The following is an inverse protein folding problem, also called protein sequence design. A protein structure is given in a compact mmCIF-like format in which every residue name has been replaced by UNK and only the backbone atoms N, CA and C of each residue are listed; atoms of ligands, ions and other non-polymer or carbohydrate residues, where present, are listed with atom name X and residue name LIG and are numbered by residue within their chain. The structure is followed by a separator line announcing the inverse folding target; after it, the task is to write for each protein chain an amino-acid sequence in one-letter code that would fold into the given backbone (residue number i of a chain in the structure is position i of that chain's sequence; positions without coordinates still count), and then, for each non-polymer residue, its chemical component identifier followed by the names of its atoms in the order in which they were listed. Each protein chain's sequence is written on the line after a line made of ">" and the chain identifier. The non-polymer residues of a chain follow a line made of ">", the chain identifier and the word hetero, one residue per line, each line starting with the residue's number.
data_IF_810189382821
#
_entry.id   IF_810189382821
#
_cell.length_a   1.000
_cell.length_b   1.000
_cell.length_c   1.000
_cell.angle_alpha   90.00
_cell.angle_beta   90.00
_cell.angle_gamma   90.00
#
_symmetry.space_group_name_H-M   'P 1'
#
loop_
_entity.id
_entity.type
_entity.pdbx_description
1 polymer ?
#
# COMPACT_ATOMS: atom_id res chain seq x y z
N UNK A 1 14.73 -30.92 -21.34
CA UNK A 1 14.30 -29.86 -22.44
C UNK A 1 15.14 -28.60 -21.81
N UNK A 2 15.61 -28.01 -20.70
CA UNK A 2 16.97 -28.31 -21.02
C UNK A 2 17.48 -27.07 -22.50
N UNK A 3 18.27 -25.90 -21.45
CA UNK A 3 19.03 -25.16 -22.20
C UNK A 3 18.12 -23.34 -22.40
N UNK A 4 17.83 -23.09 -21.60
CA UNK A 4 17.80 -21.52 -21.86
C UNK A 4 19.06 -20.30 -21.25
N UNK A 5 19.84 -21.24 -20.31
CA UNK A 5 20.74 -19.80 -19.74
C UNK A 5 22.36 -20.30 -19.96
N UNK A 6 22.52 -20.81 -21.18
CA UNK A 6 23.58 -21.12 -21.94
C UNK A 6 25.14 -19.89 -21.99
N UNK A 7 24.40 -18.74 -22.10
CA UNK A 7 24.70 -17.73 -21.89
C UNK A 7 25.06 -16.85 -20.34
N UNK A 8 25.74 -17.89 -19.90
CA UNK A 8 26.64 -17.86 -19.15
C UNK A 8 27.55 -16.65 -18.57
N UNK A 9 27.36 -15.70 -19.25
CA UNK A 9 28.14 -14.24 -19.44
C UNK A 9 27.66 -13.19 -19.15
N UNK A 10 26.23 -13.43 -19.10
CA UNK A 10 25.40 -12.25 -17.90
C UNK A 10 25.59 -12.76 -15.98
N UNK A 11 25.28 -13.86 -16.08
CA UNK A 11 25.36 -13.91 -14.63
C UNK A 11 26.72 -14.22 -14.20
N UNK A 12 27.91 -14.66 -14.58
CA UNK A 12 28.65 -14.40 -14.09
C UNK A 12 29.58 -12.70 -13.91
N UNK A 13 29.23 -12.38 -13.28
CA UNK A 13 29.78 -10.74 -12.67
C UNK A 13 29.54 -10.72 -11.07
N UNK A 14 31.08 -9.84 -10.75
CA UNK A 14 30.78 -9.78 -9.53
C UNK A 14 29.78 -8.81 -9.02
N UNK A 15 28.64 -8.84 -8.38
CA UNK A 15 27.66 -7.72 -8.47
C UNK A 15 26.79 -8.12 -7.20
N UNK A 16 26.10 -7.33 -6.10
CA UNK A 16 25.68 -7.10 -5.29
C UNK A 16 24.25 -7.84 -5.46
N UNK A 17 23.97 -8.18 -6.63
CA UNK A 17 22.50 -8.63 -7.07
C UNK A 17 22.76 -9.71 -7.42
N UNK A 18 24.17 -10.67 -7.95
CA UNK A 18 24.41 -12.22 -8.48
C UNK A 18 23.52 -12.92 -8.08
N UNK A 19 23.56 -13.08 -6.58
CA UNK A 19 23.01 -13.92 -6.43
C UNK A 19 21.44 -14.32 -6.38
N UNK A 20 20.76 -13.30 -6.81
CA UNK A 20 19.25 -13.21 -6.89
C UNK A 20 18.92 -13.35 -8.45
N UNK A 21 19.58 -13.34 -9.05
CA UNK A 21 19.54 -13.82 -10.13
C UNK A 21 18.94 -14.54 -11.24
N UNK A 22 19.09 -16.00 -10.65
CA UNK A 22 18.17 -16.86 -10.60
C UNK A 22 16.85 -17.22 -10.32
N UNK A 23 16.88 -16.79 -9.12
CA UNK A 23 15.41 -16.44 -8.08
C UNK A 23 14.55 -15.53 -8.90
N UNK A 24 14.48 -14.03 -9.50
CA UNK A 24 13.88 -13.38 -10.55
C UNK A 24 13.61 -13.94 -11.24
N UNK A 25 14.83 -14.67 -12.27
CA UNK A 25 14.35 -15.30 -13.37
C UNK A 25 13.74 -16.40 -13.36
N UNK A 26 13.30 -17.31 -12.77
CA UNK A 26 12.71 -18.31 -12.03
C UNK A 26 11.07 -17.78 -12.09
N UNK A 27 10.70 -16.85 -11.10
CA UNK A 27 9.70 -16.10 -10.60
C UNK A 27 9.19 -15.54 -12.31
N UNK A 28 9.85 -14.60 -12.85
CA UNK A 28 9.34 -14.24 -14.14
C UNK A 28 8.86 -15.68 -14.81
N UNK A 29 9.60 -16.69 -15.42
CA UNK A 29 9.00 -18.15 -15.79
C UNK A 29 7.57 -18.24 -14.99
N UNK A 30 7.35 -18.86 -13.56
CA UNK A 30 6.31 -18.98 -13.00
C UNK A 30 4.94 -17.67 -13.08
N UNK A 31 5.02 -16.44 -14.13
CA UNK A 31 4.26 -15.75 -13.40
C UNK A 31 4.29 -15.66 -15.42
N UNK A 32 4.76 -16.58 -16.02
CA UNK A 32 4.50 -16.67 -17.62
C UNK A 32 4.79 -15.25 -18.59
N UNK A 33 5.96 -14.74 -18.25
CA UNK A 33 6.64 -14.04 -18.73
C UNK A 33 6.95 -14.12 -20.39
N UNK A 34 7.07 -13.62 -21.48
CA UNK A 34 7.63 -13.96 -22.51
C UNK A 34 9.74 -13.43 -22.55
N UNK A 35 10.08 -14.61 -23.01
CA UNK A 35 11.45 -14.99 -23.11
C UNK A 35 12.24 -13.68 -23.41
N UNK A 36 11.78 -13.01 -24.16
CA UNK A 36 12.29 -11.53 -24.63
C UNK A 36 11.93 -10.26 -23.67
N UNK A 37 10.70 -10.69 -22.72
CA UNK A 37 10.97 -9.31 -21.63
C UNK A 37 11.89 -10.33 -20.83
N UNK A 38 12.00 -11.52 -20.15
CA UNK A 38 12.49 -12.10 -18.89
C UNK A 38 14.29 -11.85 -19.54
N UNK A 39 14.42 -11.49 -20.52
CA UNK A 39 16.08 -11.80 -20.68
C UNK A 39 16.02 -9.95 -20.72
N UNK A 40 15.34 -8.68 -21.01
CA UNK A 40 15.36 -7.46 -21.13
C UNK A 40 15.28 -6.94 -19.41
N UNK A 41 14.43 -7.72 -18.50
CA UNK A 41 14.42 -7.25 -17.14
C UNK A 41 15.70 -7.70 -16.62
N UNK A 42 16.08 -9.14 -16.57
CA UNK A 42 17.55 -9.60 -16.06
C UNK A 42 18.42 -8.32 -16.66
N UNK A 43 18.52 -8.24 -17.68
CA UNK A 43 19.18 -7.23 -17.97
C UNK A 43 19.45 -6.09 -17.14
N UNK A 44 18.73 -5.41 -17.02
CA UNK A 44 17.77 -4.64 -16.38
C UNK A 44 18.63 -4.55 -14.80
N UNK A 45 18.32 -5.95 -14.19
CA UNK A 45 18.61 -5.80 -12.99
C UNK A 45 20.14 -6.00 -12.70
N UNK A 46 20.87 -6.85 -13.83
CA UNK A 46 22.45 -7.13 -13.71
C UNK A 46 22.96 -5.02 -13.89
N UNK A 47 22.17 -4.58 -14.85
CA UNK A 47 22.88 -2.79 -14.65
C UNK A 47 22.33 -2.14 -13.53
N UNK A 48 21.38 -2.14 -12.98
CA UNK A 48 21.47 -1.92 -11.34
C UNK A 48 22.17 -2.33 -10.71
N UNK A 49 22.72 -3.76 -10.57
CA UNK A 49 23.29 -4.51 -9.91
C UNK A 49 25.16 -3.75 -10.07
N UNK A 50 25.52 -3.39 -11.30
CA UNK A 50 26.89 -2.54 -11.51
C UNK A 50 26.26 -0.95 -10.63
N UNK A 51 25.15 -0.81 -10.94
CA UNK A 51 24.88 0.85 -10.85
C UNK A 51 25.15 1.08 -9.35
N UNK A 52 24.97 -0.22 -8.57
CA UNK A 52 24.63 -0.38 -6.89
C UNK A 52 26.73 -0.48 -6.88
N UNK A 53 27.23 -1.53 -6.96
CA UNK A 53 28.36 -1.31 -6.96
C UNK A 53 29.35 -0.20 -7.19
N UNK A 54 28.70 0.49 -7.86
CA UNK A 54 29.57 1.95 -8.28
C UNK A 54 29.62 2.86 -7.24
N UNK A 55 28.40 2.59 -6.64
CA UNK A 55 27.87 4.07 -5.83
C UNK A 55 28.21 3.30 -4.53
N UNK A 56 28.78 1.61 -4.45
CA UNK A 56 29.15 1.09 -2.95
C UNK A 56 28.19 1.16 -2.11
N UNK A 57 26.42 1.07 -2.51
CA UNK A 57 25.49 0.73 -2.36
C UNK A 57 25.23 -1.08 -1.60
N UNK A 58 25.15 -1.21 -0.79
CA UNK A 58 24.95 -2.90 -0.33
C UNK A 58 23.20 -2.90 -0.88
N UNK A 59 23.21 -4.64 -0.97
CA UNK A 59 22.08 -5.52 -1.65
C UNK A 59 20.92 -4.83 -0.12
N UNK A 60 21.15 -4.80 0.85
CA UNK A 60 20.20 -4.21 2.64
C UNK A 60 20.18 -2.82 2.18
N UNK A 61 20.44 -1.88 1.51
CA UNK A 61 20.45 -0.75 1.78
C UNK A 61 19.35 -0.23 0.08
N UNK A 62 18.57 -1.41 -0.45
CA UNK A 62 18.13 -1.27 -1.50
C UNK A 62 16.45 -0.67 -1.24
N UNK A 63 16.36 1.04 -1.76
CA UNK A 63 15.07 1.51 -1.28
C UNK A 63 14.23 1.44 -2.74
N UNK A 64 13.05 2.03 -2.81
CA UNK A 64 12.93 2.82 -3.99
C UNK A 64 13.02 3.76 -4.20
N UNK A 65 13.75 4.73 -3.77
CA UNK A 65 13.75 5.92 -3.62
C UNK A 65 15.80 5.98 -4.52
N UNK A 66 15.99 4.50 -4.45
CA UNK A 66 17.12 4.67 -5.57
C UNK A 66 17.25 4.10 -6.97
N UNK A 67 15.33 3.96 -7.49
CA UNK A 67 15.14 3.61 -8.96
C UNK A 67 15.23 4.87 -9.62
N UNK A 68 14.95 5.77 -9.09
CA UNK A 68 14.62 7.55 -9.93
C UNK A 68 16.10 8.16 -10.59
N UNK A 69 17.12 7.81 -9.24
CA UNK A 69 18.46 8.00 -9.59
C UNK A 69 19.23 7.21 -10.35
N UNK A 70 18.85 5.44 -10.84
CA UNK A 70 19.07 4.90 -11.50
C UNK A 70 18.75 5.37 -12.58
N UNK A 71 17.63 5.29 -13.18
CA UNK A 71 16.80 5.13 -14.31
C UNK A 71 17.06 6.70 -14.77
N UNK A 72 17.49 7.85 -14.10
CA UNK A 72 18.22 9.07 -14.77
C UNK A 72 19.76 8.90 -15.19
N UNK A 73 20.49 8.47 -14.70
CA UNK A 73 21.67 7.59 -14.62
C UNK A 73 21.60 7.36 -16.10
N UNK A 74 20.97 5.80 -16.65
CA UNK A 74 21.17 5.16 -17.55
C UNK A 74 20.11 5.89 -18.70
N UNK A 75 19.41 6.88 -18.31
CA UNK A 75 18.67 7.61 -19.19
C UNK A 75 19.25 8.55 -20.26
N UNK A 76 20.83 8.26 -19.83
CA UNK A 76 21.63 9.06 -21.07
C UNK A 76 21.84 7.85 -22.24
N UNK A 77 21.51 6.88 -22.06
CA UNK A 77 21.94 6.15 -23.39
C UNK A 77 20.38 5.07 -23.78
N UNK A 78 19.01 5.70 -23.45
CA UNK A 78 17.76 5.22 -23.56
C UNK A 78 16.82 6.00 -22.40
N UNK A 79 15.95 6.14 -23.10
CA UNK A 79 15.13 6.64 -21.97
C UNK A 79 14.60 5.61 -21.28
N UNK A 80 14.21 5.59 -19.79
CA UNK A 80 13.26 4.68 -19.06
C UNK A 80 11.87 4.73 -19.62
N UNK A 81 11.01 3.46 -19.74
CA UNK A 81 9.23 3.47 -19.60
C UNK A 81 9.41 2.67 -18.21
N UNK A 82 7.79 2.58 -17.81
CA UNK A 82 7.12 2.09 -16.98
C UNK A 82 7.40 0.73 -16.62
N UNK A 83 7.97 0.01 -17.83
CA UNK A 83 8.20 -1.41 -17.58
C UNK A 83 9.80 -1.44 -16.47
N UNK A 84 10.59 -0.32 -16.80
CA UNK A 84 12.32 -0.17 -16.31
C UNK A 84 11.32 -0.64 -14.64
N UNK A 85 10.76 0.55 -13.75
CA UNK A 85 10.05 0.81 -12.55
C UNK A 85 9.31 -0.52 -12.26
N UNK A 86 8.37 -1.31 -13.21
CA UNK A 86 8.20 -2.48 -12.87
C UNK A 86 8.80 -3.97 -12.24
N UNK A 87 9.39 -3.68 -13.17
CA UNK A 87 11.14 -4.57 -13.29
C UNK A 87 12.12 -4.24 -12.10
N UNK A 88 11.90 -3.52 -11.67
CA UNK A 88 13.33 -3.10 -10.60
C UNK A 88 11.98 -3.00 -9.21
N UNK A 89 10.75 -2.81 -9.45
CA UNK A 89 9.75 -3.31 -8.10
C UNK A 89 9.98 -4.56 -7.60
N UNK A 90 9.65 -5.63 -8.82
CA UNK A 90 9.91 -7.19 -8.51
C UNK A 90 10.68 -7.25 -7.89
N UNK A 91 12.30 -7.07 -8.32
CA UNK A 91 13.49 -7.20 -7.58
C UNK A 91 13.33 -7.10 -6.60
N UNK A 92 12.80 -5.74 -5.77
CA UNK A 92 12.64 -5.87 -4.49
C UNK A 92 11.65 -6.29 -3.56
N UNK A 93 10.34 -6.68 -4.18
CA UNK A 93 10.07 -7.63 -3.27
C UNK A 93 10.22 -8.56 -3.30
N UNK A 94 10.96 -9.29 -4.60
CA UNK A 94 11.91 -10.49 -4.13
C UNK A 94 12.88 -10.37 -3.28
N UNK A 95 13.79 -9.32 -3.05
CA UNK A 95 14.58 -9.28 -1.88
C UNK A 95 13.92 -8.97 -0.75
N UNK A 96 12.51 -8.14 -0.59
CA UNK A 96 12.24 -8.29 0.48
C UNK A 96 11.90 -9.70 1.02
N UNK A 97 10.93 -10.66 0.64
CA UNK A 97 10.58 -11.94 0.55
C UNK A 97 11.50 -12.81 0.86
N UNK A 98 12.94 -12.48 0.34
CA UNK A 98 14.29 -13.40 0.70
C UNK A 98 14.97 -12.73 2.52
N UNK A 99 14.35 -11.77 2.79
CA UNK A 99 14.87 -10.91 3.96
C UNK A 99 16.06 -10.28 3.77
N UNK A 100 16.42 -9.89 2.61
CA UNK A 100 17.90 -9.49 2.57
C UNK A 100 17.63 -8.22 2.31
N UNK A 101 16.75 -7.65 1.76
CA UNK A 101 16.30 -5.91 2.18
C UNK A 101 15.71 -6.37 3.26
N UNK A 102 15.90 -5.65 4.28
CA UNK A 102 15.39 -5.04 5.73
C UNK A 102 13.88 -4.71 5.11
N UNK A 103 12.51 -5.21 5.24
CA UNK A 103 11.71 -4.40 4.93
C UNK A 103 11.57 -3.05 6.23
N UNK A 104 11.74 -1.93 4.70
CA UNK A 104 11.54 -0.48 5.71
C UNK A 104 10.67 -0.84 6.72
N UNK A 105 11.23 -0.60 8.29
CA UNK A 105 10.25 -0.65 9.36
C UNK A 105 9.39 0.59 9.19
N UNK A 106 7.80 -0.08 8.83
CA UNK A 106 7.01 0.54 8.33
C UNK A 106 6.65 1.79 9.97
N UNK A 107 6.99 2.87 9.49
CA UNK A 107 7.59 3.79 10.77
C UNK A 107 6.37 3.14 11.59
N UNK A 108 7.16 4.05 13.10
CA UNK A 108 5.88 2.71 14.08
C UNK A 108 4.49 2.85 14.13
N UNK A 109 3.76 2.18 13.41
CA UNK A 109 1.93 2.52 12.78
C UNK A 109 1.92 3.88 14.03
N UNK A 110 1.09 5.06 13.52
CA UNK A 110 0.25 5.94 14.20
C UNK A 110 -0.57 5.05 14.75
N UNK A 111 -1.21 5.51 15.83
CA UNK A 111 -2.56 5.73 16.88
C UNK A 111 -3.38 4.77 15.91
N UNK A 112 -3.99 6.10 15.05
CA UNK A 112 -5.19 5.95 13.94
C UNK A 112 -4.61 4.61 13.37
N UNK A 113 -3.52 4.55 12.89
CA UNK A 113 -2.96 3.38 11.71
C UNK A 113 -3.25 1.63 12.56
N UNK A 114 -3.22 1.93 13.52
CA UNK A 114 -3.52 0.45 14.14
C UNK A 114 -4.78 0.47 14.66
N UNK A 115 -5.31 1.46 14.99
CA UNK A 115 -6.90 1.03 15.41
C UNK A 115 -7.93 1.00 13.90
N UNK A 116 -7.19 1.59 12.57
CA UNK A 116 -7.52 1.14 11.18
C UNK A 116 -7.67 -0.38 11.09
N UNK A 117 -6.20 -0.90 11.53
CA UNK A 117 -5.51 -2.41 10.92
C UNK A 117 -6.84 -3.32 12.53
N UNK A 118 -7.43 -2.52 13.11
CA UNK A 118 -7.80 -3.88 14.17
C UNK A 118 -8.87 -3.84 13.55
N UNK A 119 -9.37 -2.26 13.28
CA UNK A 119 -11.02 -2.59 12.90
C UNK A 119 -11.40 -3.31 11.11
N UNK A 120 -10.19 -3.21 10.50
CA UNK A 120 -10.27 -4.41 9.34
C UNK A 120 -10.62 -5.46 9.94
N UNK A 121 -9.60 -5.79 10.90
CA UNK A 121 -10.10 -7.72 11.24
C UNK A 121 -11.13 -7.55 12.34
N UNK A 122 -11.69 -6.61 12.24
CA UNK A 122 -12.82 -6.20 13.11
C UNK A 122 -14.21 -6.72 11.69
N UNK A 123 -13.94 -6.12 10.50
CA UNK A 123 -15.01 -6.13 9.62
C UNK A 123 -14.53 -7.28 9.02
N UNK A 124 -13.54 -7.85 8.52
CA UNK A 124 -13.60 -9.29 7.96
C UNK A 124 -14.13 -10.47 9.43
N UNK A 125 -13.87 -10.57 10.35
CA UNK A 125 -13.85 -11.41 11.46
C UNK A 125 -15.66 -11.05 11.57
N UNK A 126 -15.87 -10.13 12.43
CA UNK A 126 -17.21 -10.29 13.03
C UNK A 126 -18.29 -10.00 11.91
N UNK A 127 -18.29 -9.04 10.97
CA UNK A 127 -18.98 -8.49 9.69
C UNK A 127 -19.19 -9.92 8.26
N UNK A 128 -17.99 -10.04 8.13
CA UNK A 128 -17.60 -10.75 7.00
C UNK A 128 -17.46 -10.41 5.45
N UNK A 129 -17.46 -9.10 5.34
CA UNK A 129 -17.09 -8.26 4.18
C UNK A 129 -16.59 -8.40 3.42
N UNK A 130 -16.74 -7.89 2.11
CA UNK A 130 -15.80 -7.97 1.01
C UNK A 130 -14.36 -7.19 1.09
N UNK A 131 -13.46 -7.75 0.92
CA UNK A 131 -12.59 -6.66 0.81
C UNK A 131 -12.19 -5.37 -0.13
N UNK A 132 -13.25 -4.70 -1.21
CA UNK A 132 -13.12 -3.85 -1.76
C UNK A 132 -14.22 -3.15 -0.81
N UNK A 133 -14.85 -3.96 0.09
CA UNK A 133 -16.54 -3.07 0.63
C UNK A 133 -15.35 -2.81 2.23
N UNK A 134 -14.65 -3.47 2.76
CA UNK A 134 -13.76 -3.50 4.05
C UNK A 134 -13.04 -2.11 3.73
N UNK A 135 -12.50 -2.25 2.67
CA UNK A 135 -11.15 -0.56 2.33
C UNK A 135 -12.18 0.70 2.17
N UNK A 136 -13.25 0.38 1.75
CA UNK A 136 -14.22 1.76 1.54
C UNK A 136 -14.40 2.07 3.05
N UNK A 137 -14.74 1.08 4.16
CA UNK A 137 -15.06 1.80 4.88
C UNK A 137 -13.60 2.38 6.05
N UNK A 138 -12.74 1.80 5.61
CA UNK A 138 -11.56 1.95 6.15
C UNK A 138 -11.24 3.32 5.81
N UNK A 139 -11.57 3.77 4.48
CA UNK A 139 -11.32 4.77 3.41
C UNK A 139 -11.83 6.11 4.82
N UNK A 140 -13.39 6.07 5.17
CA UNK A 140 -14.34 7.25 5.71
C UNK A 140 -13.61 7.16 7.48
N UNK A 141 -13.45 6.09 7.71
CA UNK A 141 -12.71 6.06 9.17
C UNK A 141 -11.43 6.53 9.20
N UNK A 142 -10.69 6.68 8.22
CA UNK A 142 -9.09 6.90 8.30
C UNK A 142 -9.21 8.64 8.02
N UNK A 143 -10.09 8.98 7.32
CA UNK A 143 -11.13 10.17 6.95
C UNK A 143 -11.37 10.89 8.16
N UNK A 144 -11.88 10.36 8.83
CA UNK A 144 -12.23 10.44 9.94
C UNK A 144 -11.34 10.83 11.19
N UNK A 145 -10.75 9.52 11.31
CA UNK A 145 -9.45 10.00 12.05
C UNK A 145 -8.41 11.11 12.02
N UNK A 146 -7.87 11.22 10.69
CA UNK A 146 -7.17 11.91 10.58
C UNK A 146 -7.76 13.82 10.18
N UNK A 147 -8.67 13.56 10.20
CA UNK A 147 -9.49 15.18 10.34
C UNK A 147 -9.96 15.55 12.20
N UNK A 148 -9.92 14.74 12.61
CA UNK A 148 -9.82 14.57 14.51
C UNK A 148 -8.75 14.88 15.31
N UNK A 149 -7.51 14.14 14.92
CA UNK A 149 -6.59 13.71 15.18
C UNK A 149 -5.29 13.85 14.94
N UNK A 150 -5.51 13.69 13.62
CA UNK A 150 -4.11 14.24 12.61
C UNK A 150 -3.59 12.94 12.96
N UNK A 151 -1.71 13.23 13.24
CA UNK A 151 -0.77 12.25 13.45
C UNK A 151 -0.61 12.10 15.28
N UNK A 152 -1.63 13.12 15.67
CA UNK A 152 -1.70 12.60 17.40
C UNK A 152 -2.28 11.44 18.58
N UNK A 153 -2.49 11.28 18.69
CA UNK A 153 -2.89 10.41 20.06
C UNK A 153 -4.40 10.48 19.54
N UNK A 154 -5.21 8.88 19.63
CA UNK A 154 -6.36 8.87 19.37
C UNK A 154 -6.98 8.93 20.85
N UNK A 155 -7.81 9.77 20.96
CA UNK A 155 -8.92 9.38 22.33
C UNK A 155 -10.50 9.41 21.33
N UNK A 156 -10.69 8.55 21.38
CA UNK A 156 -11.89 8.20 21.55
C UNK A 156 -13.12 8.38 22.62
N UNK A 157 -12.70 8.64 23.69
CA UNK A 157 -13.50 8.37 24.48
C UNK A 157 -13.90 9.89 24.88
N UNK A 158 -13.06 10.76 24.47
CA UNK A 158 -13.77 12.12 24.12
C UNK A 158 -14.27 12.91 23.16
N UNK A 159 -14.45 11.54 22.35
CA UNK A 159 -15.61 11.83 21.12
C UNK A 159 -17.09 12.40 21.47
N UNK A 160 -17.86 13.17 20.95
CA UNK A 160 -18.96 14.06 20.98
C UNK A 160 -20.04 14.08 19.79
N UNK A 161 -21.10 13.87 20.05
CA UNK A 161 -21.76 14.14 18.83
C UNK A 161 -21.67 14.99 17.57
N UNK A 162 -21.36 16.12 18.61
CA UNK A 162 -20.87 17.61 17.75
C UNK A 162 -19.83 17.12 16.66
N UNK A 163 -18.55 16.01 16.88
CA UNK A 163 -17.67 15.70 15.94
C UNK A 163 -18.43 14.90 14.94
N UNK A 164 -18.82 13.79 15.03
CA UNK A 164 -19.76 12.87 14.05
C UNK A 164 -20.47 14.27 13.20
N UNK A 165 -21.27 14.98 13.64
CA UNK A 165 -22.63 15.32 13.39
C UNK A 165 -21.45 16.78 12.26
N UNK A 166 -20.36 17.25 12.78
CA UNK A 166 -19.61 18.28 12.07
C UNK A 166 -19.22 17.73 11.43
N UNK A 167 -18.18 16.75 11.39
CA UNK A 167 -17.75 15.83 10.16
C UNK A 167 -19.07 15.38 8.81
N UNK A 168 -19.85 14.97 9.20
CA UNK A 168 -20.96 14.31 8.23
C UNK A 168 -21.33 15.65 7.74
N UNK A 169 -21.51 17.27 7.98
CA UNK A 169 -21.97 18.10 7.13
C UNK A 169 -20.89 18.58 6.68
N UNK A 170 -19.52 18.65 6.83
CA UNK A 170 -18.52 19.06 6.24
C UNK A 170 -18.41 18.22 5.04
N UNK A 171 -18.30 17.08 4.90
CA UNK A 171 -18.21 16.16 3.75
C UNK A 171 -19.92 16.22 3.16
N UNK A 172 -21.07 16.41 3.66
CA UNK A 172 -21.95 17.06 2.69
C UNK A 172 -21.87 17.52 1.58
N UNK A 173 -21.16 18.81 1.73
CA UNK A 173 -20.65 20.10 0.93
C UNK A 173 -19.60 19.28 -0.36
N UNK A 174 -19.42 17.97 -0.50
CA UNK A 174 -17.86 18.24 -1.02
C UNK A 174 -18.53 16.45 -1.78
N UNK A 175 -19.26 15.87 -1.70
CA UNK A 175 -19.92 14.32 -2.41
C UNK A 175 -20.97 14.06 -2.28
N UNK A 176 -21.22 13.31 -3.24
CA UNK A 176 -22.20 12.70 -4.05
C UNK A 176 -23.43 11.90 -2.73
N UNK A 177 -24.49 12.23 -2.88
CA UNK A 177 -25.18 12.06 -1.73
C UNK A 177 -25.05 10.02 -1.37
N UNK A 178 -24.87 9.24 -2.61
CA UNK A 178 -25.03 8.04 -2.29
C UNK A 178 -23.69 7.55 -1.50
N UNK A 179 -22.78 8.24 -2.28
CA UNK A 179 -21.21 8.40 -1.39
C UNK A 179 -21.17 8.68 0.20
N UNK A 180 -22.19 9.74 0.74
CA UNK A 180 -22.43 9.90 1.61
C UNK A 180 -23.34 9.08 2.90
N UNK A 181 -24.10 8.44 2.12
CA UNK A 181 -25.03 6.98 2.71
C UNK A 181 -23.84 6.13 3.31
N UNK A 182 -22.80 5.68 2.09
CA UNK A 182 -21.77 4.37 2.66
C UNK A 182 -21.19 5.15 2.88
N UNK A 183 -20.14 6.35 3.59
CA UNK A 183 -19.74 7.09 4.54
C UNK A 183 -20.85 7.05 6.01
N UNK A 184 -21.74 7.67 6.01
CA UNK A 184 -22.43 7.54 7.18
C UNK A 184 -22.72 6.08 8.03
N UNK A 185 -22.75 5.15 7.01
CA UNK A 185 -23.11 3.32 6.98
C UNK A 185 -21.46 3.07 7.44
N UNK A 186 -20.27 3.57 7.03
CA UNK A 186 -18.85 3.05 7.54
C UNK A 186 -18.59 3.88 8.54
N UNK A 187 -19.20 5.17 8.82
CA UNK A 187 -18.55 6.09 10.30
C UNK A 187 -19.83 5.28 11.48
N UNK A 188 -21.09 5.03 11.58
CA UNK A 188 -21.65 4.12 12.44
C UNK A 188 -21.14 2.47 12.76
N UNK A 189 -20.68 2.12 11.65
CA UNK A 189 -19.71 0.77 12.20
C UNK A 189 -19.02 0.72 12.84
N UNK A 190 -17.82 1.52 12.63
CA UNK A 190 -16.49 2.07 13.20
C UNK A 190 -16.85 2.34 14.87
N UNK A 191 -17.64 3.41 15.06
CA UNK A 191 -18.28 3.76 16.10
C UNK A 191 -18.95 2.39 16.82
N UNK A 192 -19.59 1.57 16.46
CA UNK A 192 -19.75 0.33 16.76
C UNK A 192 -18.86 -0.24 17.34
N UNK A 193 -17.95 -0.67 16.36
CA UNK A 193 -16.28 -1.11 16.97
C UNK A 193 -15.66 -0.44 17.75
N UNK A 194 -15.64 1.06 18.12
CA UNK A 194 -15.17 1.68 18.96
C UNK A 194 -16.15 1.08 20.63
N UNK A 195 -16.81 1.34 20.64
CA UNK A 195 -17.96 0.73 21.64
C UNK A 195 -18.01 -0.60 22.02
N UNK A 196 -17.50 -1.63 21.58
CA UNK A 196 -17.04 -2.66 21.56
C UNK A 196 -15.62 -3.19 22.03
N UNK A 197 -14.98 -2.44 21.54
CA UNK A 197 -13.31 -2.26 22.27
C UNK A 197 -13.70 -2.01 23.52
N UNK A 198 -14.50 -0.80 23.40
CA UNK A 198 -14.67 -0.78 25.35
C UNK A 198 -14.25 1.15 24.98
N UNK A 199 -13.57 1.27 24.09
CA UNK A 199 -12.75 2.73 23.58
C UNK A 199 -14.37 4.30 23.98
N UNK A 200 -15.11 3.92 23.49
CA UNK A 200 -16.73 4.87 24.06
C UNK A 200 -17.75 4.25 24.80
N UNK A 201 -18.17 4.78 25.64
CA UNK A 201 -19.15 4.00 26.19
C UNK A 201 -20.66 4.43 25.56
N UNK A 202 -20.64 5.96 25.40
CA UNK A 202 -21.96 6.41 24.57
C UNK A 202 -22.17 5.86 23.54
N UNK A 203 -23.53 5.63 23.21
CA UNK A 203 -23.75 5.61 21.66
C UNK A 203 -23.92 6.20 20.36
N UNK A 204 -22.41 6.87 20.24
CA UNK A 204 -21.91 7.73 19.15
C UNK A 204 -22.91 7.18 17.88
N UNK A 205 -22.53 5.77 17.29
CA UNK A 205 -23.01 5.13 16.62
C UNK A 205 -25.03 5.74 15.89
N UNK A 206 -25.62 6.34 16.94
CA UNK A 206 -26.99 6.56 17.19
C UNK A 206 -27.10 8.44 16.61
N UNK A 207 -26.31 8.85 16.93
CA UNK A 207 -25.65 10.20 16.78
C UNK A 207 -25.42 10.84 15.41
N UNK A 208 -24.99 9.68 14.12
CA UNK A 208 -24.59 10.00 12.91
C UNK A 208 -26.26 10.32 12.44
N UNK A 209 -26.08 11.21 11.45
CA UNK A 209 -27.05 11.71 10.46
C UNK A 209 -27.33 11.00 9.97
N UNK A 210 -29.15 10.51 9.76
CA UNK A 210 -29.51 10.26 8.44
C UNK A 210 -29.68 10.88 7.10
N UNK A 211 -28.54 10.15 6.14
CA UNK A 211 -28.58 10.91 5.00
C UNK A 211 -29.88 10.44 4.08
N UNK A 212 -30.99 11.75 4.05
CA UNK A 212 -32.11 11.55 2.98
C UNK A 212 -31.38 10.94 1.48
N UNK A 213 -32.28 10.06 0.94
CA UNK A 213 -32.12 10.06 -0.37
C UNK A 213 -33.13 11.05 -1.09
N UNK A 214 -33.05 12.40 -1.22
CA UNK A 214 -34.04 13.13 -2.01
C UNK A 214 -33.47 12.61 -3.79
N UNK A 215 -34.54 12.09 -4.07
CA UNK A 215 -34.79 12.20 -5.88
C UNK A 215 -35.38 13.60 -5.69
N UNK A 216 -34.57 14.95 -6.65
CA UNK A 216 -35.29 15.93 -7.08
C UNK A 216 -35.80 15.33 -8.20
N UNK A 217 -37.33 16.00 -8.34
CA UNK A 217 -38.28 15.53 -9.57
C UNK A 217 -37.54 16.62 -10.61
N UNK A 218 -37.36 15.45 -11.87
CA UNK A 218 -36.60 15.85 -13.17
C UNK A 218 -38.18 16.94 -13.44
#
# INVERSE_FOLDING_TARGET
>A
MEQVFKDHRLCQQDGPLSPYIECYAAEMRAEGYARHTSELQIRWVVDFGRWLAKHRIQTQEITTELFQPYLRARGRRRRPTGNDVSALQRLLDLLLRQGVVPTPGSPAATPAERLQSEYRLYLQQERALASTTQDCYLTFAGEFLTERFGAGPVDLAGLWAADMTGFVQRRAAAIQSKRLQLMTTALRSFLRFARYRGDIDKDLAACVPAVANWKLPT
#
